data_IF_531175198094
#
_entry.id   IF_531175198094
#
_cell.length_a   1.000
_cell.length_b   1.000
_cell.length_c   1.000
_cell.angle_alpha   90.00
_cell.angle_beta   90.00
_cell.angle_gamma   90.00
#
_symmetry.space_group_name_H-M   'P 1'
#
loop_
_entity.id
_entity.type
_entity.pdbx_description
1 polymer ?
#
# COMPACT_ATOMS: atom_id res chain seq x y z
N UNK A 1 -12.98 8.67 -6.94
CA UNK A 1 -12.12 8.91 -5.64
C UNK A 1 -12.50 7.60 -4.71
N UNK A 2 -13.37 7.31 -4.24
CA UNK A 2 -13.29 6.10 -3.28
C UNK A 2 -12.30 5.04 -3.90
N UNK A 3 -12.73 4.65 -5.25
CA UNK A 3 -12.04 3.75 -5.81
C UNK A 3 -10.20 4.34 -6.04
N UNK A 4 -9.97 5.08 -5.87
CA UNK A 4 -8.76 4.81 -6.10
C UNK A 4 -7.62 5.52 -4.56
N UNK A 5 -8.40 5.92 -3.56
CA UNK A 5 -8.14 5.36 -1.86
C UNK A 5 -8.27 3.77 -1.99
N UNK A 6 -9.11 3.22 -2.12
CA UNK A 6 -9.14 2.01 -2.15
C UNK A 6 -8.03 1.48 -2.67
N UNK A 7 -7.55 1.57 -3.91
CA UNK A 7 -6.57 1.01 -4.80
C UNK A 7 -5.30 1.43 -4.01
N UNK A 8 -4.89 2.46 -3.52
CA UNK A 8 -3.65 2.90 -3.09
C UNK A 8 -3.48 2.13 -1.10
N UNK A 9 -4.48 2.44 -0.80
CA UNK A 9 -4.09 1.32 0.60
C UNK A 9 -4.32 -0.07 0.43
N UNK A 10 -4.57 -0.97 -0.77
CA UNK A 10 -4.17 -1.96 -1.37
C UNK A 10 -2.82 -2.23 -1.07
N UNK A 11 -2.21 -1.24 -2.24
CA UNK A 11 -0.44 -0.65 -2.30
C UNK A 11 -0.09 -0.93 -1.22
N UNK A 12 -0.79 0.11 -0.10
CA UNK A 12 -0.30 0.08 1.27
C UNK A 12 0.11 -1.01 1.97
N UNK A 13 -1.43 -1.86 2.26
CA UNK A 13 -1.09 -3.07 2.99
C UNK A 13 -0.24 -3.61 2.30
N UNK A 14 0.05 -4.22 0.60
CA UNK A 14 0.83 -4.74 0.20
C UNK A 14 2.26 -4.67 0.87
N UNK A 15 2.82 -3.08 0.60
CA UNK A 15 4.05 -2.80 1.32
C UNK A 15 4.64 -2.64 2.89
N UNK A 16 3.13 -2.74 3.44
CA UNK A 16 3.44 -3.39 4.92
C UNK A 16 3.62 -5.16 5.06
N UNK A 17 2.58 -6.01 4.26
CA UNK A 17 3.05 -7.22 4.26
C UNK A 17 4.58 -7.57 3.84
N UNK A 18 5.19 -6.92 2.87
CA UNK A 18 6.45 -7.47 1.96
C UNK A 18 7.23 -6.72 3.14
N UNK A 19 7.34 -5.80 4.27
CA UNK A 19 8.64 -5.45 5.32
C UNK A 19 8.32 -7.23 5.93
N UNK A 20 7.54 -7.92 6.40
CA UNK A 20 7.93 -9.03 6.71
C UNK A 20 8.94 -10.18 6.17
N UNK A 21 8.89 -9.71 4.62
CA UNK A 21 9.27 -11.02 3.58
C UNK A 21 10.84 -10.73 3.72
N UNK A 22 11.33 -9.39 3.30
CA UNK A 22 12.66 -8.63 2.60
C UNK A 22 13.40 -8.32 3.86
N UNK A 23 12.76 -8.04 5.23
CA UNK A 23 13.13 -7.64 6.20
C UNK A 23 13.10 -6.39 6.53
N UNK A 24 13.45 -5.53 7.35
CA UNK A 24 13.15 -4.12 8.10
C UNK A 24 13.48 -3.58 7.52
N UNK A 25 15.22 -3.62 7.21
CA UNK A 25 16.29 -2.67 6.69
C UNK A 25 16.41 -2.57 5.80
N UNK A 26 16.00 -3.50 4.37
CA UNK A 26 16.13 -3.61 3.27
C UNK A 26 14.66 -2.83 2.83
N UNK A 27 13.46 -3.07 3.63
CA UNK A 27 12.46 -3.16 3.29
C UNK A 27 12.02 -1.13 3.65
N UNK A 28 13.20 -1.13 4.27
CA UNK A 28 13.58 0.77 4.86
C UNK A 28 13.77 1.64 3.32
N UNK A 29 14.81 1.24 2.66
CA UNK A 29 15.31 1.67 1.53
C UNK A 29 14.76 1.90 0.51
N UNK A 30 13.80 0.67 0.33
CA UNK A 30 12.91 0.45 -1.02
C UNK A 30 11.66 1.09 -1.03
N UNK A 31 10.79 0.38 0.25
CA UNK A 31 9.52 1.13 0.21
C UNK A 31 9.16 2.02 1.26
N UNK A 32 10.45 2.11 2.28
CA UNK A 32 9.48 3.38 3.47
C UNK A 32 9.29 4.62 3.44
N UNK A 33 9.42 5.10 2.04
CA UNK A 33 9.64 6.69 1.51
C UNK A 33 8.35 6.74 1.00
N UNK A 34 8.05 5.18 0.20
CA UNK A 34 6.47 5.45 0.08
C UNK A 34 5.52 5.33 1.12
N UNK A 35 5.41 4.68 1.95
CA UNK A 35 4.48 4.74 3.06
C UNK A 35 4.39 6.05 3.86
N UNK A 36 5.77 6.94 3.87
CA UNK A 36 5.67 7.84 4.51
C UNK A 36 5.10 9.13 3.48
N UNK A 37 5.37 9.08 2.22
CA UNK A 37 4.62 9.94 1.47
C UNK A 37 3.04 9.76 1.47
N UNK A 38 2.77 8.95 1.49
CA UNK A 38 1.29 8.27 1.91
C UNK A 38 0.48 9.04 3.03
N UNK A 39 1.49 8.37 4.05
CA UNK A 39 0.81 8.99 5.65
C UNK A 39 0.95 10.61 6.19
N UNK A 40 2.06 11.13 5.26
CA UNK A 40 2.41 12.67 5.37
C UNK A 40 2.27 13.80 4.55
N UNK A 41 1.82 13.47 3.35
CA UNK A 41 1.69 13.93 2.37
C UNK A 41 0.23 14.06 1.52
N UNK A 42 -0.30 13.11 1.51
CA UNK A 42 -1.82 12.43 0.97
C UNK A 42 -3.11 12.23 2.39
N UNK A 43 -2.41 11.71 2.99
CA UNK A 43 -3.28 11.38 4.19
C UNK A 43 -4.15 13.00 4.51
N UNK A 44 -3.25 13.73 4.86
CA UNK A 44 -4.19 15.09 5.66
C UNK A 44 -4.95 15.82 4.57
N UNK A 45 -5.02 15.38 3.21
CA UNK A 45 -5.81 16.01 2.33
C UNK A 45 -7.82 15.65 1.95
N UNK A 46 -7.48 14.19 3.24
CA UNK A 46 -8.91 13.78 3.29
C UNK A 46 -9.14 13.15 4.74
N UNK A 47 -10.54 13.68 4.77
CA UNK A 47 -11.43 13.43 6.62
C UNK A 47 -10.75 11.73 6.80
N UNK A 48 -10.86 11.90 8.15
CA UNK A 48 -9.98 10.35 8.79
C UNK A 48 -11.27 9.41 8.86
N UNK A 49 -12.36 9.62 8.64
CA UNK A 49 -13.54 8.91 8.43
C UNK A 49 -13.68 7.88 7.14
N UNK A 50 -13.29 8.58 5.76
CA UNK A 50 -12.86 8.48 4.86
C UNK A 50 -11.26 7.48 4.38
N UNK A 51 -10.52 8.14 5.34
CA UNK A 51 -9.05 7.44 4.91
C UNK A 51 -9.38 5.74 5.83
N UNK A 52 -10.05 5.84 7.11
CA UNK A 52 -10.50 4.86 8.25
C UNK A 52 -11.08 3.53 7.40
N UNK A 53 -12.18 3.92 6.76
CA UNK A 53 -13.12 2.84 5.61
C UNK A 53 -11.74 2.73 4.92
N UNK A 54 -10.87 3.39 4.07
CA UNK A 54 -10.53 2.65 2.59
C UNK A 54 -9.74 1.64 3.23
N UNK A 55 -8.78 2.04 4.10
CA UNK A 55 -7.76 1.30 5.27
C UNK A 55 -8.75 -0.10 5.19
N UNK A 56 -9.75 0.16 6.03
CA UNK A 56 -10.33 -0.94 6.66
C UNK A 56 -10.92 -2.43 5.58
N UNK A 57 -11.35 -1.77 4.31
CA UNK A 57 -11.49 -1.99 2.89
C UNK A 57 -10.81 -2.87 2.22
N UNK A 58 -9.44 -1.67 2.37
CA UNK A 58 -8.13 -2.51 1.05
C UNK A 58 -7.60 -3.52 2.21
N UNK A 59 -7.71 -3.30 3.54
CA UNK A 59 -7.44 -4.71 4.36
C UNK A 59 -7.84 -5.88 3.95
N UNK A 60 -9.20 -5.93 4.38
CA UNK A 60 -10.11 -7.22 4.36
C UNK A 60 -9.96 -7.73 2.95
N UNK A 61 -10.28 -6.81 2.12
CA UNK A 61 -10.40 -7.05 0.40
C UNK A 61 -9.67 -6.61 -0.29
N UNK A 62 -8.35 -6.42 -0.59
CA UNK A 62 -7.50 -6.00 -0.84
C UNK A 62 -7.99 -5.77 -2.34
N UNK A 63 -7.80 -4.81 -3.56
CA UNK A 63 -7.87 -4.32 -4.99
C UNK A 63 -7.03 -5.64 -5.79
N UNK A 64 -7.80 -6.09 -6.89
CA UNK A 64 -7.05 -6.97 -7.69
C UNK A 64 -5.29 -6.90 -8.18
N UNK A 65 -5.24 -5.38 -8.37
CA UNK A 65 -4.03 -4.90 -8.79
C UNK A 65 -3.25 -5.18 -7.37
N UNK A 66 -3.17 -5.41 -6.70
CA UNK A 66 -2.07 -5.24 -5.55
C UNK A 66 -2.34 -6.00 -4.47
N UNK A 67 -3.27 -7.20 -4.77
CA UNK A 67 -3.31 -8.53 -4.12
C UNK A 67 -2.56 -9.97 -3.99
N UNK A 68 -1.83 -9.83 -5.13
CA UNK A 68 -0.59 -10.53 -5.31
C UNK A 68 0.88 -9.94 -5.28
N UNK A 69 2.00 -10.41 -4.65
CA UNK A 69 3.19 -9.77 -4.10
C UNK A 69 3.71 -10.19 -5.84
N UNK A 70 3.44 -10.33 -6.62
CA UNK A 70 4.39 -10.73 -7.97
C UNK A 70 4.28 -9.31 -8.67
N UNK A 71 2.96 -8.56 -8.36
CA UNK A 71 2.81 -7.14 -8.33
C UNK A 71 4.18 -5.93 -8.62
N UNK A 72 4.94 -6.57 -7.39
CA UNK A 72 5.74 -5.70 -6.67
C UNK A 72 7.30 -6.16 -7.45
N UNK A 73 7.41 -7.31 -7.95
CA UNK A 73 9.19 -7.76 -8.56
C UNK A 73 8.97 -7.84 -10.12
N UNK A 74 7.97 -6.62 -10.62
CA UNK A 74 7.59 -6.52 -12.08
C UNK A 74 7.84 -8.39 -12.68
N UNK A 75 7.40 -8.27 -13.80
CA UNK A 75 6.82 -9.37 -14.97
C UNK A 75 8.77 -9.28 -15.40
N UNK A 76 9.59 -10.07 -14.52
CA UNK A 76 10.83 -10.67 -15.41
C UNK A 76 10.36 -12.00 -16.37
N UNK A 77 9.56 -11.72 -17.33
CA UNK A 77 9.18 -12.31 -18.22
C UNK A 77 10.76 -13.03 -19.03
N UNK A 78 11.18 -13.77 -18.36
CA UNK A 78 13.03 -14.49 -18.82
C UNK A 78 12.40 -14.69 -20.56
#
# INVERSE_FOLDING_TARGET
MESDLYRMYSFYWLLVKERNLIGRNQWQKVYGWVIKEIDRVIAPHFSASVMKQAKEKAYADPHPMWRDRSMLLGHNHG
#
